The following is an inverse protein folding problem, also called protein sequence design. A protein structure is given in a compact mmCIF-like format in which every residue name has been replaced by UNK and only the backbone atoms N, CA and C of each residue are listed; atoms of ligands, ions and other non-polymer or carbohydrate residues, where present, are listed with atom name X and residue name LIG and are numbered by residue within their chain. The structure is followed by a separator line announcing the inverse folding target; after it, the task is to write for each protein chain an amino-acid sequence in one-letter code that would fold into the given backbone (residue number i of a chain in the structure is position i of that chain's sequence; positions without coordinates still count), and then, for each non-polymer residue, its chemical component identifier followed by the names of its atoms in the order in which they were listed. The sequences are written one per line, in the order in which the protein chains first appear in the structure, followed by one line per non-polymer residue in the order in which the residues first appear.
data_IF_203975857930
#
_entry.id   IF_203975857930
#
_cell.length_a   1.000
_cell.length_b   1.000
_cell.length_c   1.000
_cell.angle_alpha   90.00
_cell.angle_beta   90.00
_cell.angle_gamma   90.00
#
_symmetry.space_group_name_H-M   'P 1'
#
loop_
_entity.id
_entity.type
_entity.pdbx_description
1 polymer ?
#
# COMPACT_ATOMS: atom_id res chain seq x y z
N UNK A 1 -34.27 56.16 -15.88
CA UNK A 1 -34.15 54.96 -16.88
C UNK A 1 -32.97 53.81 -16.78
N UNK A 2 -34.01 53.00 -17.08
CA UNK A 2 -33.07 52.03 -16.74
C UNK A 2 -33.09 51.04 -17.91
N UNK A 3 -31.80 50.77 -18.28
CA UNK A 3 -31.79 49.72 -19.36
C UNK A 3 -31.18 48.43 -19.22
N UNK A 4 -31.99 47.56 -20.05
CA UNK A 4 -32.35 45.92 -19.40
C UNK A 4 -31.08 45.54 -20.65
N UNK A 5 -30.68 44.76 -19.93
CA UNK A 5 -28.84 44.63 -21.48
C UNK A 5 -29.63 42.74 -21.56
N UNK A 6 -30.32 42.48 -22.42
CA UNK A 6 -30.45 41.12 -22.79
C UNK A 6 -29.14 40.32 -23.10
N UNK A 7 -28.58 39.22 -23.04
CA UNK A 7 -27.24 38.74 -23.62
C UNK A 7 -27.89 37.40 -23.92
N UNK A 8 -26.78 37.09 -25.19
CA UNK A 8 -27.31 35.89 -26.28
C UNK A 8 -27.20 34.75 -25.72
N UNK A 9 -28.33 33.54 -26.00
CA UNK A 9 -28.02 32.42 -26.05
C UNK A 9 -27.01 31.75 -26.46
N UNK A 10 -26.03 30.96 -25.93
CA UNK A 10 -25.09 30.32 -26.70
C UNK A 10 -25.64 29.11 -26.40
N UNK A 11 -25.61 28.22 -28.30
CA UNK A 11 -26.13 26.95 -28.54
C UNK A 11 -25.19 25.73 -27.29
N UNK A 12 -26.01 24.89 -26.95
CA UNK A 12 -25.59 24.00 -26.30
C UNK A 12 -25.08 22.75 -27.14
N UNK A 13 -23.19 23.26 -27.10
CA UNK A 13 -22.80 21.78 -27.85
C UNK A 13 -22.73 20.42 -26.78
N UNK A 14 -23.12 19.73 -27.87
CA UNK A 14 -23.46 18.33 -27.12
C UNK A 14 -21.72 17.52 -27.01
N UNK A 15 -21.52 17.51 -25.62
CA UNK A 15 -20.55 16.82 -25.18
C UNK A 15 -20.62 15.06 -25.48
N UNK A 16 -19.44 14.87 -26.37
CA UNK A 16 -19.57 13.25 -26.80
C UNK A 16 -18.69 13.03 -25.25
N UNK A 17 -19.50 12.19 -24.58
CA UNK A 17 -18.66 11.40 -23.32
C UNK A 17 -17.21 10.63 -24.43
N UNK A 18 -16.10 10.96 -24.00
CA UNK A 18 -15.10 10.88 -23.86
C UNK A 18 -15.02 8.79 -23.08
N UNK A 19 -14.87 8.68 -23.78
CA UNK A 19 -14.79 6.74 -23.20
C UNK A 19 -13.11 6.53 -22.54
N UNK A 20 -13.27 7.00 -21.37
CA UNK A 20 -12.01 6.66 -20.40
C UNK A 20 -12.02 5.39 -20.32
N UNK A 21 -11.27 4.74 -21.36
CA UNK A 21 -10.79 3.08 -20.97
C UNK A 21 -9.86 3.82 -19.95
N UNK A 22 -9.86 2.57 -18.82
CA UNK A 22 -9.04 2.72 -17.54
C UNK A 22 -7.73 1.96 -18.09
N UNK A 23 -6.74 2.77 -18.73
CA UNK A 23 -5.26 2.47 -18.72
C UNK A 23 -5.03 1.45 -17.58
N UNK A 24 -5.05 -0.09 -17.62
CA UNK A 24 -5.04 -0.79 -16.55
C UNK A 24 -4.36 -0.95 -15.23
N UNK A 25 -5.53 0.11 -13.81
CA UNK A 25 -4.13 0.71 -12.65
C UNK A 25 -3.94 -0.97 -12.10
N UNK A 26 -2.34 -1.02 -12.08
CA UNK A 26 -1.76 -1.82 -11.44
C UNK A 26 -1.43 -1.86 -9.94
N UNK A 27 -1.91 0.03 -9.20
CA UNK A 27 -1.86 0.40 -8.26
C UNK A 27 -2.82 -0.15 -7.63
N UNK A 28 -3.15 -1.03 -6.58
CA UNK A 28 -4.39 -1.54 -5.58
C UNK A 28 -4.03 -0.49 -4.70
N UNK A 29 -4.66 1.09 -4.38
CA UNK A 29 -4.98 1.33 -3.14
C UNK A 29 -5.84 0.72 -2.05
N UNK A 30 -5.22 0.32 -1.77
CA UNK A 30 -6.15 -1.15 -0.22
C UNK A 30 -5.78 -2.66 -0.63
N UNK A 31 -4.86 -3.32 -0.10
CA UNK A 31 -4.82 -4.51 -0.49
C UNK A 31 -3.60 -4.72 1.45
N UNK A 32 -4.25 -4.36 1.80
CA UNK A 32 -4.43 -5.23 3.15
C UNK A 32 -5.37 -4.91 4.31
N UNK A 33 -6.70 -5.47 4.65
CA UNK A 33 -7.65 -4.57 5.67
C UNK A 33 -6.55 -4.01 7.14
N UNK A 34 -7.10 -3.15 6.76
CA UNK A 34 -6.56 -1.85 7.80
C UNK A 34 -7.46 -2.11 9.05
N UNK A 35 -7.26 -3.11 9.86
CA UNK A 35 -7.83 -4.12 11.04
C UNK A 35 -6.14 -3.85 11.56
N UNK A 36 -6.08 -2.56 12.31
CA UNK A 36 -4.83 -2.07 13.35
C UNK A 36 -3.92 -2.79 12.98
N UNK A 37 -2.74 -2.52 12.19
CA UNK A 37 -2.08 -2.40 12.70
C UNK A 37 -1.41 -2.10 13.72
N UNK A 38 -0.81 -3.33 14.73
CA UNK A 38 -0.76 -2.96 16.04
C UNK A 38 0.83 -2.21 16.28
N UNK A 39 0.67 -1.54 16.73
CA UNK A 39 1.85 -0.25 17.17
C UNK A 39 3.07 -1.24 17.24
N UNK A 40 4.41 -0.70 17.24
CA UNK A 40 5.38 -1.52 17.02
C UNK A 40 5.33 -1.63 18.74
N UNK A 41 5.85 -3.01 18.44
CA UNK A 41 5.88 -4.06 19.95
C UNK A 41 6.87 -4.04 20.90
N UNK A 42 7.93 -3.12 20.44
CA UNK A 42 8.92 -2.66 21.46
C UNK A 42 8.77 -0.98 21.69
N UNK A 43 8.50 -0.23 20.86
CA UNK A 43 8.11 1.27 21.45
C UNK A 43 6.34 1.95 21.28
N UNK A 44 5.75 1.51 20.72
CA UNK A 44 4.19 1.16 20.83
C UNK A 44 3.97 2.65 19.98
N UNK A 45 5.57 2.94 19.17
CA UNK A 45 4.56 4.02 18.04
C UNK A 45 4.04 3.00 16.54
N UNK A 46 3.27 4.15 16.07
CA UNK A 46 2.45 3.63 14.80
C UNK A 46 2.86 3.70 13.69
N UNK A 47 3.58 4.38 13.65
CA UNK A 47 5.18 4.54 12.78
C UNK A 47 5.78 2.94 11.89
N UNK A 48 4.85 2.20 11.42
CA UNK A 48 5.48 0.48 11.06
C UNK A 48 4.68 -0.07 9.80
N UNK A 49 6.11 -0.28 9.63
CA UNK A 49 5.85 -0.60 7.69
C UNK A 49 6.04 -1.98 7.60
N UNK A 50 5.02 -3.04 7.07
CA UNK A 50 4.91 -4.25 7.50
C UNK A 50 5.39 -4.55 5.73
N UNK A 51 5.72 -5.65 5.35
CA UNK A 51 6.08 -6.32 3.95
C UNK A 51 5.82 -8.08 3.90
N UNK A 52 4.99 -8.36 3.04
CA UNK A 52 4.71 -10.01 2.88
C UNK A 52 5.63 -10.32 1.65
N UNK A 53 6.43 -10.98 1.79
CA UNK A 53 7.55 -11.81 1.15
C UNK A 53 7.94 -13.47 1.13
N UNK A 54 8.29 -13.90 0.46
CA UNK A 54 8.78 -14.84 -0.12
C UNK A 54 10.02 -15.41 0.00
N UNK A 55 10.80 -15.86 0.75
CA UNK A 55 11.96 -16.25 0.87
C UNK A 55 12.18 -17.17 -0.46
N UNK A 56 13.78 -17.37 -0.40
CA UNK A 56 14.44 -17.90 -1.49
C UNK A 56 14.15 -19.72 -1.68
N UNK A 57 13.80 -20.76 -0.57
CA UNK A 57 13.39 -21.84 -0.11
C UNK A 57 11.79 -21.73 0.21
N UNK A 58 10.93 -20.27 -0.73
CA UNK A 58 9.49 -20.52 -0.69
C UNK A 58 9.06 -20.06 0.42
N UNK A 59 9.58 -20.07 1.49
CA UNK A 59 8.66 -19.74 2.78
C UNK A 59 8.17 -18.22 2.66
N UNK A 60 6.76 -18.09 3.03
CA UNK A 60 6.31 -16.95 2.85
C UNK A 60 6.42 -16.66 4.26
N UNK A 61 6.69 -15.01 4.27
CA UNK A 61 7.10 -14.18 5.73
C UNK A 61 6.40 -12.61 5.49
N UNK A 62 6.48 -11.99 6.89
CA UNK A 62 6.19 -10.83 6.85
C UNK A 62 6.94 -10.19 7.67
N UNK A 63 7.68 -9.54 6.69
CA UNK A 63 8.85 -8.44 7.76
C UNK A 63 7.99 -7.06 8.52
N UNK A 64 8.63 -7.18 9.16
CA UNK A 64 8.18 -5.59 9.43
C UNK A 64 9.45 -5.23 10.96
N UNK A 65 9.13 -3.28 10.30
CA UNK A 65 10.04 -2.35 11.20
C UNK A 65 9.35 -1.14 11.26
N UNK A 66 10.04 -0.57 12.63
CA UNK A 66 9.64 0.30 12.99
C UNK A 66 10.26 2.07 12.42
N UNK A 67 9.52 3.01 11.92
CA UNK A 67 10.73 4.01 11.27
C UNK A 67 11.14 4.89 12.52
N UNK A 68 10.67 4.38 13.82
CA UNK A 68 10.82 5.11 15.41
C UNK A 68 11.93 4.48 16.17
N UNK A 69 11.68 3.29 16.13
CA UNK A 69 13.12 2.93 17.17
C UNK A 69 14.17 1.85 16.28
N UNK A 70 13.99 1.54 15.25
CA UNK A 70 14.09 0.83 14.43
C UNK A 70 14.03 -0.92 14.64
N UNK A 71 13.55 -0.83 15.48
CA UNK A 71 12.88 -2.38 15.59
C UNK A 71 12.45 -3.09 14.42
N UNK A 72 12.88 -4.51 14.13
CA UNK A 72 12.90 -5.65 13.28
C UNK A 72 12.26 -6.72 13.81
N UNK A 73 11.27 -7.39 12.99
CA UNK A 73 10.67 -8.47 13.25
C UNK A 73 9.90 -9.21 11.99
N UNK A 74 10.47 -10.58 12.18
CA UNK A 74 10.25 -11.79 10.99
C UNK A 74 9.12 -12.24 11.50
N UNK A 75 8.00 -12.91 11.03
CA UNK A 75 6.96 -13.85 10.68
C UNK A 75 7.00 -14.55 9.90
N UNK A 76 6.45 -16.21 9.87
CA UNK A 76 6.34 -16.82 9.35
C UNK A 76 5.00 -17.66 9.60
N UNK A 77 3.83 -17.84 8.79
CA UNK A 77 2.63 -18.46 9.08
C UNK A 77 2.06 -18.35 10.49
N UNK A 78 2.48 -17.05 10.84
CA UNK A 78 1.63 -15.83 11.97
C UNK A 78 2.73 -16.19 13.08
N UNK A 79 3.78 -16.86 12.96
CA UNK A 79 4.63 -17.07 13.81
C UNK A 79 6.13 -16.45 14.31
N UNK A 80 6.11 -15.69 15.21
CA UNK A 80 7.91 -14.97 15.29
C UNK A 80 8.72 -15.99 14.52
N UNK A 81 9.47 -15.33 13.70
CA UNK A 81 11.06 -16.13 13.06
C UNK A 81 12.12 -15.13 13.43
N UNK A 82 13.22 -15.94 13.90
CA UNK A 82 14.15 -16.00 14.30
C UNK A 82 15.25 -15.23 12.75
N UNK A 83 16.34 -14.40 13.44
CA UNK A 83 16.65 -13.36 12.13
C UNK A 83 17.95 -14.23 11.21
N UNK A 84 18.43 -15.52 12.33
CA UNK A 84 19.69 -16.43 11.67
C UNK A 84 18.70 -17.50 10.87
N UNK A 85 17.66 -17.85 11.04
CA UNK A 85 16.34 -18.28 10.34
C UNK A 85 16.36 -17.56 8.74
N UNK A 86 16.17 -16.94 8.86
CA UNK A 86 15.46 -16.07 7.77
C UNK A 86 17.34 -15.68 6.91
N UNK A 87 17.97 -16.05 7.44
CA UNK A 87 19.39 -15.41 7.13
C UNK A 87 20.04 -16.91 6.18
N UNK A 88 19.39 -18.22 7.11
CA UNK A 88 19.78 -19.38 6.36
C UNK A 88 18.80 -19.65 5.38
N UNK A 89 17.70 -19.73 5.15
CA UNK A 89 16.61 -19.58 4.26
C UNK A 89 16.52 -19.08 3.10
N UNK A 90 17.77 -17.97 2.88
CA UNK A 90 17.87 -17.03 1.94
C UNK A 90 18.92 -16.89 1.32
N UNK A 91 19.86 -17.80 2.05
CA UNK A 91 21.12 -18.38 1.41
C UNK A 91 20.89 -19.16 -0.18
N UNK A 92 21.71 -18.70 -1.10
CA UNK A 92 21.44 -19.22 -2.45
C UNK A 92 22.37 -20.89 -2.19
N UNK A 93 22.63 -21.70 -2.23
CA UNK A 93 22.82 -22.89 -2.44
C UNK A 93 24.08 -23.13 -3.02
N UNK A 94 25.19 -23.43 -3.08
CA UNK A 94 26.22 -23.33 -3.77
C UNK A 94 26.20 -24.31 -4.72
#
# INVERSE_FOLDING_TARGET
MTSTRTAPRVPAQRRRAAVDTPLGSLVRAGGVDAALVPGCVSCGADRVTRLAMTLTDGTATVFTSCGRCEHRAWEADGRALDITDVLARTRRPA
#
